data_IF_543275867341
#
_entry.id   IF_543275867341
#
_cell.length_a   1.000
_cell.length_b   1.000
_cell.length_c   1.000
_cell.angle_alpha   90.00
_cell.angle_beta   90.00
_cell.angle_gamma   90.00
#
_symmetry.space_group_name_H-M   'P 1'
#
loop_
_entity.id
_entity.type
_entity.pdbx_description
1 polymer ?
#
# COMPACT_ATOMS: atom_id res chain seq x y z
N UNK A 1 11.19 -24.21 -14.47
CA UNK A 1 11.12 -22.94 -14.75
C UNK A 1 12.54 -22.28 -14.44
N UNK A 2 13.01 -21.97 -16.19
CA UNK A 2 14.35 -21.20 -15.64
C UNK A 2 14.21 -19.57 -14.58
N UNK A 3 15.49 -19.75 -14.16
CA UNK A 3 15.53 -18.59 -13.27
C UNK A 3 14.92 -17.02 -14.22
N UNK A 4 15.17 -16.85 -14.98
CA UNK A 4 15.03 -15.54 -15.97
C UNK A 4 13.47 -15.73 -16.23
N UNK A 5 12.86 -16.73 -16.66
CA UNK A 5 11.26 -16.57 -16.79
C UNK A 5 10.47 -16.68 -16.15
N UNK A 6 10.87 -16.67 -14.59
CA UNK A 6 10.63 -16.32 -13.46
C UNK A 6 10.67 -15.23 -12.59
N UNK A 7 12.08 -14.99 -13.12
CA UNK A 7 12.14 -13.35 -13.09
C UNK A 7 11.29 -12.08 -13.75
N UNK A 8 11.06 -12.41 -15.15
CA UNK A 8 10.73 -11.63 -16.07
C UNK A 8 8.81 -11.37 -15.70
N UNK A 9 8.43 -13.05 -15.38
CA UNK A 9 6.95 -12.95 -14.98
C UNK A 9 6.69 -12.07 -13.59
N UNK A 10 7.50 -12.39 -12.68
CA UNK A 10 7.58 -11.76 -11.17
C UNK A 10 7.19 -10.59 -11.49
N UNK A 11 8.18 -9.86 -12.42
CA UNK A 11 8.56 -8.35 -12.34
C UNK A 11 6.78 -8.50 -13.19
N UNK A 12 6.50 -8.94 -14.25
CA UNK A 12 5.25 -8.58 -14.84
C UNK A 12 4.14 -8.47 -13.86
N UNK A 13 4.13 -9.32 -12.91
CA UNK A 13 2.89 -9.39 -11.91
C UNK A 13 3.30 -8.21 -10.93
N UNK A 14 4.43 -8.20 -10.61
CA UNK A 14 4.52 -6.74 -9.94
C UNK A 14 4.40 -5.39 -10.21
N UNK A 15 4.56 -5.14 -11.48
CA UNK A 15 4.34 -3.57 -12.63
C UNK A 15 3.07 -4.07 -12.43
N UNK A 16 1.71 -5.32 -12.88
CA UNK A 16 0.33 -5.16 -13.37
C UNK A 16 -0.51 -4.66 -11.40
N UNK A 17 0.48 -5.20 -10.67
CA UNK A 17 -0.62 -5.05 -9.68
C UNK A 17 -0.14 -3.28 -9.06
N UNK A 18 0.98 -3.14 -9.23
CA UNK A 18 1.40 -1.79 -8.97
C UNK A 18 0.56 -0.61 -9.86
N UNK A 19 0.44 -1.11 -11.59
CA UNK A 19 -0.21 0.00 -12.33
C UNK A 19 -2.09 -0.24 -11.52
N UNK A 20 -2.23 -1.27 -11.29
CA UNK A 20 -3.60 -1.65 -10.07
C UNK A 20 -4.17 -0.52 -8.98
N UNK A 21 -3.59 -0.97 -8.48
CA UNK A 21 -2.98 -0.31 -7.40
C UNK A 21 -3.33 1.44 -7.73
N UNK A 22 -2.30 1.88 -8.14
CA UNK A 22 -2.29 2.88 -8.42
C UNK A 22 -3.46 3.50 -9.31
N UNK A 23 -4.48 3.01 -10.62
CA UNK A 23 -5.52 2.94 -10.37
C UNK A 23 -6.78 2.91 -9.61
N UNK A 24 -6.99 2.01 -8.35
CA UNK A 24 -8.01 2.24 -7.07
C UNK A 24 -7.17 3.04 -6.60
N UNK A 25 -6.42 3.73 -6.19
CA UNK A 25 -5.79 4.91 -5.41
C UNK A 25 -6.71 6.17 -5.79
N UNK A 26 -6.59 6.51 -7.16
CA UNK A 26 -7.57 7.35 -7.65
C UNK A 26 -8.73 7.60 -7.76
N UNK A 27 -10.43 6.38 -7.21
CA UNK A 27 -10.61 6.43 -6.20
C UNK A 27 -11.09 7.22 -5.43
N UNK A 28 -9.86 7.78 -4.37
CA UNK A 28 -9.85 8.49 -3.58
C UNK A 28 -10.00 9.98 -3.74
N UNK A 29 -9.06 10.20 -5.13
CA UNK A 29 -9.29 12.40 -5.35
C UNK A 29 -10.23 12.78 -5.83
N UNK A 30 -10.66 13.95 -5.55
CA UNK A 30 -11.66 14.42 -6.22
C UNK A 30 -11.65 14.99 -7.52
N UNK A 31 -12.71 15.11 -8.39
CA UNK A 31 -12.47 15.14 -9.72
C UNK A 31 -11.82 16.44 -10.09
N UNK A 32 -12.00 17.23 -9.33
CA UNK A 32 -11.72 19.14 -9.71
C UNK A 32 -10.18 18.72 -9.36
N UNK A 33 -9.38 18.05 -9.19
CA UNK A 33 -7.83 18.24 -8.15
C UNK A 33 -7.14 16.98 -9.72
N UNK A 34 -8.22 16.84 -10.52
CA UNK A 34 -7.64 15.82 -11.53
C UNK A 34 -7.34 16.69 -13.28
N UNK A 35 -8.00 17.82 -13.17
CA UNK A 35 -7.64 18.45 -14.62
C UNK A 35 -6.72 19.48 -14.77
N UNK A 36 -6.13 20.08 -13.61
CA UNK A 36 -5.11 21.05 -13.92
C UNK A 36 -3.63 20.95 -13.66
N UNK A 37 -2.94 20.17 -13.39
CA UNK A 37 -1.97 19.52 -12.47
C UNK A 37 -1.03 18.30 -13.14
N UNK A 38 0.56 18.75 -13.59
CA UNK A 38 1.62 17.68 -13.37
C UNK A 38 1.12 16.47 -12.70
N UNK A 39 1.39 15.48 -12.76
CA UNK A 39 1.66 14.35 -11.63
C UNK A 39 2.75 14.49 -11.06
N UNK A 40 3.17 14.57 -9.47
CA UNK A 40 4.48 14.60 -9.08
C UNK A 40 4.85 12.78 -8.91
N UNK A 41 5.78 12.78 -7.87
CA UNK A 41 6.62 11.38 -7.41
C UNK A 41 5.33 11.48 -6.27
N UNK A 42 5.35 12.30 -5.84
CA UNK A 42 4.69 12.36 -4.16
C UNK A 42 3.16 11.80 -4.47
N UNK A 43 2.71 12.33 -5.76
CA UNK A 43 1.01 11.96 -6.27
C UNK A 43 1.45 10.38 -6.12
N UNK A 44 2.60 9.83 -7.56
CA UNK A 44 2.74 8.68 -7.93
C UNK A 44 2.51 7.64 -6.46
N UNK A 45 3.26 7.88 -5.61
CA UNK A 45 3.65 6.85 -3.85
C UNK A 45 2.26 6.62 -3.25
N UNK A 46 1.48 8.38 -3.08
CA UNK A 46 0.38 7.92 -2.10
C UNK A 46 -0.33 7.79 -3.07
N UNK A 47 -1.17 7.71 -4.04
CA UNK A 47 -2.28 7.33 -4.94
C UNK A 47 -1.96 5.43 -4.87
N UNK A 48 -0.64 4.77 -4.82
CA UNK A 48 -0.25 3.69 -5.34
C UNK A 48 -0.21 3.18 -3.86
N UNK A 49 -0.30 3.53 -2.75
CA UNK A 49 -0.35 2.81 -1.18
C UNK A 49 -1.41 2.85 -1.14
N UNK A 50 -2.37 4.42 -1.30
CA UNK A 50 -3.77 4.45 -0.57
C UNK A 50 -4.67 3.68 -1.77
N UNK A 51 -3.95 3.27 -3.11
CA UNK A 51 -4.73 2.00 -3.06
C UNK A 51 -4.56 0.46 -3.15
N UNK A 52 -3.37 0.78 -2.69
CA UNK A 52 -2.77 -0.77 -1.87
C UNK A 52 -4.10 -0.86 -0.82
N UNK A 53 -4.24 0.31 -0.17
CA UNK A 53 -4.91 -0.20 1.07
C UNK A 53 -6.56 -0.15 0.91
N UNK A 54 -7.30 0.25 0.13
CA UNK A 54 -8.34 -0.11 -0.69
C UNK A 54 -8.59 -1.16 -1.07
N UNK A 55 -7.76 -1.96 -1.92
CA UNK A 55 -7.59 -3.22 -2.34
C UNK A 55 -7.49 -3.84 -1.24
N UNK A 56 -7.04 -3.79 -0.34
CA UNK A 56 -6.42 -4.50 0.92
C UNK A 56 -8.07 -4.66 1.95
N UNK A 57 -8.65 -3.48 1.85
CA UNK A 57 -9.79 -3.57 2.83
C UNK A 57 -11.09 -4.14 1.78
N UNK A 58 -10.82 -4.11 0.45
CA UNK A 58 -12.15 -4.81 -0.14
C UNK A 58 -11.60 -6.27 -0.05
N UNK A 59 -10.48 -7.07 -0.24
CA UNK A 59 -9.87 -8.15 0.05
C UNK A 59 -10.90 -8.83 1.91
N UNK A 60 -10.14 -7.81 3.04
CA UNK A 60 -10.15 -7.94 4.17
C UNK A 60 -12.32 -8.74 4.04
N UNK A 61 -12.84 -7.60 3.49
CA UNK A 61 -14.22 -7.67 3.52
C UNK A 61 -14.71 -8.78 2.52
N UNK A 62 -14.35 -9.40 1.65
CA UNK A 62 -14.41 -10.63 0.77
C UNK A 62 -13.51 -11.97 1.71
N UNK A 63 -12.63 -11.42 2.78
CA UNK A 63 -12.08 -12.42 3.66
C UNK A 63 -13.46 -12.68 4.97
N UNK A 64 -13.86 -11.81 5.62
CA UNK A 64 -14.73 -11.91 6.61
C UNK A 64 -16.08 -12.60 5.84
N UNK A 65 -16.46 -11.78 4.22
CA UNK A 65 -17.78 -12.62 3.86
C UNK A 65 -17.59 -13.98 3.82
N UNK A 66 -16.64 -14.77 3.41
CA UNK A 66 -16.13 -15.80 3.07
C UNK A 66 -16.49 -15.84 1.34
N UNK A 67 -16.07 -14.92 0.71
CA UNK A 67 -16.02 -14.56 -0.72
C UNK A 67 -14.19 -14.65 -1.07
N UNK A 68 -13.47 -15.11 -0.12
CA UNK A 68 -12.00 -15.11 -0.54
C UNK A 68 -11.50 -15.65 -1.80
N UNK A 69 -11.82 -15.68 -3.19
CA UNK A 69 -11.97 -17.13 -3.88
C UNK A 69 -12.13 -16.00 -5.15
N UNK A 70 -11.76 -16.57 -6.48
CA UNK A 70 -11.22 -16.03 -7.73
C UNK A 70 -12.49 -15.18 -8.29
N UNK A 71 -13.99 -16.49 -7.96
CA UNK A 71 -15.03 -15.12 -8.55
C UNK A 71 -15.38 -13.91 -7.64
N UNK A 72 -15.22 -14.07 -6.17
CA UNK A 72 -15.40 -12.84 -5.40
C UNK A 72 -14.11 -11.67 -5.75
N UNK A 73 -12.90 -12.34 -6.21
CA UNK A 73 -11.62 -10.97 -6.74
C UNK A 73 -12.62 -10.83 -7.75
N UNK A 74 -12.66 -11.08 -8.66
CA UNK A 74 -13.46 -10.74 -9.67
C UNK A 74 -14.74 -10.08 -9.61
N UNK A 75 -15.60 -10.25 -8.84
CA UNK A 75 -16.69 -9.68 -8.66
C UNK A 75 -16.63 -8.43 -7.96
N UNK A 76 -15.17 -7.96 -6.87
CA UNK A 76 -14.19 -6.81 -6.48
C UNK A 76 -13.75 -6.07 -7.35
N UNK A 77 -13.24 -6.72 -8.70
CA UNK A 77 -12.70 -5.99 -9.80
C UNK A 77 -13.88 -5.16 -10.37
N UNK A 78 -15.15 -5.66 -10.78
CA UNK A 78 -15.87 -5.30 -11.72
C UNK A 78 -16.70 -3.92 -10.45
N UNK A 79 -16.89 -4.56 -9.43
CA UNK A 79 -17.26 -3.60 -8.55
C UNK A 79 -16.74 -2.08 -8.44
N UNK A 80 -15.09 -1.90 -8.50
CA UNK A 80 -14.65 -1.03 -8.72
C UNK A 80 -14.60 -0.63 -9.87
N UNK A 81 -15.05 -0.80 -10.97
CA UNK A 81 -15.12 -0.53 -12.25
C UNK A 81 -16.14 0.26 -12.12
N UNK A 82 -17.35 -0.19 -11.89
CA UNK A 82 -19.00 0.32 -11.42
C UNK A 82 -18.79 1.59 -10.25
N UNK A 83 -17.60 1.45 -9.67
CA UNK A 83 -17.66 2.77 -8.60
C UNK A 83 -16.19 3.76 -9.65
N UNK A 84 -15.65 3.64 -10.43
CA UNK A 84 -15.25 4.57 -11.38
C UNK A 84 -16.12 5.05 -12.54
N UNK A 85 -17.02 4.34 -12.86
CA UNK A 85 -18.38 5.15 -13.74
C UNK A 85 -19.38 5.80 -12.88
N UNK A 86 -19.65 5.46 -11.45
CA UNK A 86 -20.59 6.08 -10.66
C UNK A 86 -19.43 7.67 -9.77
N UNK A 87 -18.62 7.28 -9.42
CA UNK A 87 -17.61 8.52 -8.42
C UNK A 87 -17.50 9.58 -9.44
N UNK A 88 -16.80 8.89 -10.54
CA UNK A 88 -15.47 9.42 -11.62
C UNK A 88 -16.36 9.79 -12.72
N UNK A 89 -17.54 9.18 -13.17
CA UNK A 89 -18.16 9.51 -14.47
C UNK A 89 -17.31 8.65 -15.51
N UNK A 90 -16.19 7.66 -15.19
CA UNK A 90 -15.13 7.63 -16.06
C UNK A 90 -15.38 5.66 -16.27
N UNK A 91 -15.57 5.40 -17.52
CA UNK A 91 -15.65 4.13 -18.10
C UNK A 91 -14.19 3.25 -18.01
N UNK A 92 -13.97 2.50 -16.67
CA UNK A 92 -12.56 1.69 -16.82
C UNK A 92 -12.42 0.88 -18.31
N UNK A 93 -13.27 -0.15 -18.75
CA UNK A 93 -12.93 -0.07 -20.06
C UNK A 93 -12.75 0.46 -21.43
N UNK A 94 -12.93 1.86 -20.85
CA UNK A 94 -12.41 2.89 -22.17
C UNK A 94 -10.70 3.00 -22.44
N UNK A 95 -10.45 3.06 -24.08
CA UNK A 95 -9.20 3.49 -23.57
C UNK A 95 -8.43 4.37 -23.69
N UNK A 96 -9.18 5.99 -23.64
CA UNK A 96 -8.70 7.33 -22.59
C UNK A 96 -9.12 6.87 -21.40
N UNK A 97 -9.76 6.32 -20.52
CA UNK A 97 -9.13 5.91 -18.90
C UNK A 97 -7.98 5.61 -18.97
N UNK A 98 -7.54 4.50 -19.68
CA UNK A 98 -5.99 3.77 -19.09
C UNK A 98 -4.65 4.70 -20.12
N UNK A 99 -5.44 5.18 -21.48
CA UNK A 99 -4.03 6.80 -21.74
C UNK A 99 -4.07 7.86 -20.80
N UNK A 100 -4.97 7.89 -19.85
CA UNK A 100 -4.94 9.02 -19.39
C UNK A 100 -4.32 8.47 -17.57
N UNK A 101 -4.78 7.29 -16.95
CA UNK A 101 -3.52 6.88 -16.01
C UNK A 101 -2.15 6.52 -16.65
N UNK A 102 -1.99 5.84 -17.46
CA UNK A 102 -0.40 5.50 -18.12
C UNK A 102 -0.05 7.00 -18.50
N UNK A 103 -0.75 8.02 -18.64
CA UNK A 103 0.26 9.23 -18.71
C UNK A 103 0.00 9.81 -17.80
N UNK A 104 -0.46 9.52 -16.73
CA UNK A 104 0.32 10.24 -15.03
C UNK A 104 1.36 9.61 -14.50
N UNK A 105 0.94 7.72 -14.29
CA UNK A 105 1.93 7.13 -14.29
C UNK A 105 3.23 7.20 -14.31
N UNK A 106 3.74 7.34 -15.95
CA UNK A 106 4.90 7.54 -16.01
C UNK A 106 4.89 9.27 -16.24
N UNK A 107 4.26 10.09 -16.55
CA UNK A 107 4.27 11.31 -15.93
C UNK A 107 5.08 11.92 -14.72
N UNK A 108 4.90 11.14 -13.49
CA UNK A 108 5.36 10.84 -12.53
C UNK A 108 6.56 11.29 -12.42
N UNK A 109 7.85 10.43 -13.03
CA UNK A 109 8.69 9.63 -13.18
C UNK A 109 9.77 10.82 -13.36
N UNK A 110 10.75 10.93 -12.43
CA UNK A 110 12.32 11.83 -12.50
C UNK A 110 13.20 10.97 -12.83
N UNK A 111 14.19 12.17 -13.16
CA UNK A 111 15.47 11.30 -13.01
C UNK A 111 16.18 10.41 -12.15
N UNK A 112 16.22 10.67 -10.50
CA UNK A 112 16.36 10.08 -9.40
C UNK A 112 15.19 8.73 -8.85
N UNK A 113 14.02 8.59 -9.35
CA UNK A 113 12.99 7.80 -9.31
C UNK A 113 13.57 6.80 -10.52
N UNK A 114 14.04 7.10 -11.53
CA UNK A 114 14.33 6.37 -12.24
C UNK A 114 15.52 5.24 -12.36
N UNK A 115 16.31 5.84 -11.69
CA UNK A 115 17.86 5.51 -11.13
C UNK A 115 16.90 4.34 -10.11
N UNK A 116 16.54 4.88 -9.23
CA UNK A 116 16.19 4.07 -7.83
C UNK A 116 15.73 2.95 -8.56
N UNK A 117 14.45 2.72 -9.41
CA UNK A 117 13.94 1.84 -9.84
C UNK A 117 15.36 1.08 -10.66
N UNK A 118 16.15 1.15 -11.71
CA UNK A 118 16.82 0.37 -11.99
C UNK A 118 17.46 -0.61 -11.08
N UNK A 119 18.16 0.57 -9.98
CA UNK A 119 19.04 -0.22 -9.15
C UNK A 119 17.63 -1.51 -8.71
N UNK A 120 16.44 -1.06 -8.11
CA UNK A 120 15.51 -2.11 -7.45
C UNK A 120 15.10 -3.10 -8.23
N UNK A 121 15.62 -3.02 -10.17
CA UNK A 121 15.32 -4.26 -10.97
C UNK A 121 16.48 -5.31 -10.66
N UNK A 122 17.64 -4.74 -10.44
CA UNK A 122 18.28 -5.60 -10.10
C UNK A 122 18.70 -6.09 -8.40
N UNK A 123 17.92 -5.20 -7.54
CA UNK A 123 17.82 -5.64 -6.28
C UNK A 123 16.97 -6.97 -6.33
N UNK A 124 15.86 -7.11 -7.34
CA UNK A 124 15.18 -8.26 -7.22
C UNK A 124 15.00 -9.65 -7.39
N UNK A 125 16.46 -9.53 -8.12
CA UNK A 125 16.77 -11.33 -8.39
C UNK A 125 16.24 -11.71 -7.13
N UNK A 126 16.53 -12.24 -5.79
CA UNK A 126 16.37 -12.52 -5.20
C UNK A 126 15.14 -13.28 -5.04
N UNK A 127 14.41 -12.39 -5.31
CA UNK A 127 12.97 -12.55 -5.00
C UNK A 127 12.01 -13.98 -5.77
N UNK A 128 12.85 -14.75 -7.18
CA UNK A 128 13.05 -15.84 -7.72
C UNK A 128 12.81 -16.88 -6.61
N UNK A 129 13.91 -16.85 -5.93
CA UNK A 129 14.16 -18.19 -5.24
C UNK A 129 13.26 -18.26 -3.92
N UNK A 130 13.06 -19.40 -3.79
CA UNK A 130 12.19 -19.96 -2.76
C UNK A 130 12.15 -19.09 -1.27
N UNK A 131 11.29 -19.06 -0.66
CA UNK A 131 11.19 -18.43 0.91
C UNK A 131 12.06 -19.54 2.26
N UNK A 132 13.58 -19.09 2.22
CA UNK A 132 13.96 -19.82 3.35
C UNK A 132 13.84 -19.06 4.91
N UNK A 133 13.29 -17.97 5.02
CA UNK A 133 13.47 -17.40 6.49
C UNK A 133 11.76 -17.78 6.88
N UNK A 134 12.24 -18.01 8.38
CA UNK A 134 11.38 -18.88 9.26
C UNK A 134 10.26 -18.03 9.13
N UNK A 135 10.08 -17.22 9.43
CA UNK A 135 8.54 -16.10 9.50
C UNK A 135 7.70 -16.28 8.60
N UNK A 136 8.66 -15.61 7.01
CA UNK A 136 8.25 -15.77 5.94
C UNK A 136 7.09 -17.34 5.62
N UNK A 137 8.52 -18.41 6.09
CA UNK A 137 7.58 -19.83 6.01
C UNK A 137 6.54 -20.48 6.73
N UNK A 138 6.94 -19.68 8.36
CA UNK A 138 6.23 -20.64 9.20
C UNK A 138 4.92 -19.79 9.70
N UNK A 139 4.38 -18.89 9.16
CA UNK A 139 3.08 -18.45 9.33
C UNK A 139 2.96 -17.64 8.29
N UNK A 140 3.69 -16.11 7.48
CA UNK A 140 3.19 -15.68 6.93
C UNK A 140 2.88 -15.99 5.44
N UNK A 141 3.37 -16.65 4.71
CA UNK A 141 2.74 -17.22 3.52
C UNK A 141 1.93 -18.53 3.42
N UNK A 142 2.25 -19.30 5.14
CA UNK A 142 1.08 -20.47 5.74
C UNK A 142 -0.06 -20.05 5.56
N UNK A 143 -0.59 -19.16 6.74
CA UNK A 143 -1.68 -18.27 6.81
C UNK A 143 -2.17 -18.03 5.00
N UNK A 144 -1.69 -17.37 4.55
CA UNK A 144 -1.95 -16.27 3.40
C UNK A 144 -2.59 -17.95 2.29
N UNK A 145 -1.68 -18.88 2.27
CA UNK A 145 -1.82 -20.22 1.36
C UNK A 145 -3.62 -20.89 2.36
N UNK A 146 -3.30 -20.95 3.73
CA UNK A 146 -4.33 -21.08 4.47
C UNK A 146 -5.73 -20.32 4.44
N UNK A 147 -5.49 -19.43 3.84
CA UNK A 147 -7.02 -18.33 3.55
C UNK A 147 -6.96 -18.20 2.65
N UNK A 148 -6.43 -18.63 1.79
CA UNK A 148 -6.74 -18.60 -0.04
C UNK A 148 -7.57 -19.92 -0.05
N UNK A 149 -7.10 -21.15 0.35
CA UNK A 149 -7.74 -22.28 0.50
C UNK A 149 -9.03 -22.38 0.99
N UNK A 150 -9.26 -21.74 2.04
CA UNK A 150 -10.29 -22.04 2.92
C UNK A 150 -11.93 -20.95 2.17
N UNK A 151 -11.14 -19.78 1.63
CA UNK A 151 -11.65 -18.68 0.33
C UNK A 151 -12.44 -17.61 2.20
N UNK A 152 -11.84 -17.77 2.96
CA UNK A 152 -12.00 -16.73 4.16
C UNK A 152 -10.89 -16.75 4.85
N UNK A 153 -11.13 -15.66 6.10
CA UNK A 153 -10.18 -15.66 7.03
C UNK A 153 -10.34 -16.53 7.85
N UNK A 154 -9.71 -17.13 8.28
CA UNK A 154 -9.88 -18.64 9.39
C UNK A 154 -9.16 -18.28 10.29
N UNK A 155 -8.99 -18.88 11.46
CA UNK A 155 -8.12 -18.47 12.64
C UNK A 155 -7.78 -20.24 12.76
N UNK A 156 -6.07 -20.56 12.75
CA UNK A 156 -5.65 -21.83 12.59
C UNK A 156 -5.61 -22.01 14.13
N UNK A 157 -6.10 -23.14 15.42
CA UNK A 157 -6.04 -23.03 16.41
C UNK A 157 -4.95 -23.60 17.05
N UNK A 158 -4.30 -24.40 16.02
CA UNK A 158 -2.68 -25.09 16.29
C UNK A 158 -1.86 -23.90 16.29
N UNK A 159 -2.07 -22.71 15.60
CA UNK A 159 -0.71 -21.58 16.00
C UNK A 159 -0.97 -21.01 17.30
N UNK A 160 0.59 -20.47 17.97
CA UNK A 160 1.23 -20.11 18.68
C UNK A 160 0.31 -18.59 18.97
N UNK A 161 0.19 -17.69 17.83
CA UNK A 161 -0.87 -16.78 17.82
C UNK A 161 -1.81 -16.64 16.75
N UNK A 162 -2.47 -16.90 17.21
CA UNK A 162 -3.89 -17.36 15.99
C UNK A 162 -4.65 -15.99 15.59
N UNK A 163 -4.89 -15.17 16.63
CA UNK A 163 -5.68 -13.97 16.82
C UNK A 163 -4.58 -12.92 16.00
N UNK A 164 -3.86 -13.05 15.20
CA UNK A 164 -3.08 -11.93 14.57
C UNK A 164 -3.81 -10.98 13.83
N UNK A 165 -3.54 -9.84 13.76
CA UNK A 165 -4.30 -8.48 12.70
C UNK A 165 -3.16 -8.65 11.45
N UNK A 166 -3.42 -8.92 10.48
CA UNK A 166 -2.72 -9.33 9.16
C UNK A 166 -3.07 -8.65 7.75
N UNK A 167 -3.78 -7.59 7.45
CA UNK A 167 -3.93 -7.12 6.56
C UNK A 167 -3.31 -7.36 5.38
N UNK A 168 -1.60 -7.40 5.36
CA UNK A 168 -0.72 -7.26 4.04
C UNK A 168 -0.68 -8.75 3.32
N UNK A 169 -1.03 -9.77 4.23
CA UNK A 169 -1.34 -10.93 4.30
C UNK A 169 -2.66 -11.57 3.26
N UNK A 170 -3.25 -10.74 3.50
CA UNK A 170 -4.22 -11.02 2.70
C UNK A 170 -4.25 -11.01 0.64
N UNK A 171 -2.84 -9.89 0.31
CA UNK A 171 -2.56 -9.76 -0.76
C UNK A 171 -1.54 -10.96 -1.34
N UNK A 172 -0.98 -11.84 -0.06
CA UNK A 172 -0.20 -12.96 -0.55
C UNK A 172 -1.40 -13.76 -0.26
N UNK A 173 -2.65 -14.10 0.29
CA UNK A 173 -3.83 -14.87 -0.07
C UNK A 173 -4.16 -14.76 -1.35
N UNK A 174 -4.72 -13.14 -1.88
CA UNK A 174 -4.98 -13.03 -3.22
C UNK A 174 -3.87 -13.91 -4.16
N UNK A 175 -3.09 -13.32 -4.59
CA UNK A 175 -1.77 -14.43 -5.01
C UNK A 175 -2.33 -15.87 -5.32
N UNK A 176 -2.30 -16.29 -4.08
CA UNK A 176 -2.39 -18.07 -4.22
C UNK A 176 -4.15 -18.42 -4.68
N UNK A 177 -4.99 -17.60 -4.61
CA UNK A 177 -6.14 -17.68 -4.82
C UNK A 177 -6.37 -17.83 -6.35
N UNK A 178 -5.14 -16.77 -7.07
CA UNK A 178 -5.16 -16.60 -8.47
C UNK A 178 -4.50 -17.54 -9.20
N UNK A 179 -3.22 -18.68 -7.83
CA UNK A 179 -2.12 -19.34 -8.73
C UNK A 179 -0.88 -18.66 -9.04
N UNK A 180 -0.73 -16.96 -8.46
CA UNK A 180 0.76 -16.33 -8.54
C UNK A 180 0.97 -16.02 -7.46
N UNK A 181 0.97 -16.96 -6.31
CA UNK A 181 1.59 -17.22 -4.75
C UNK A 181 3.23 -17.64 -5.32
N UNK A 182 3.93 -17.41 -6.04
CA UNK A 182 5.22 -17.97 -6.46
C UNK A 182 5.82 -16.57 -6.53
N UNK A 183 5.19 -15.70 -6.56
CA UNK A 183 5.46 -13.64 -7.43
C UNK A 183 5.41 -13.21 -5.76
N UNK A 184 5.23 -13.63 -4.46
CA UNK A 184 4.77 -12.81 -3.06
C UNK A 184 5.54 -12.01 -2.85
N UNK A 185 7.08 -12.29 -3.39
CA UNK A 185 8.48 -11.75 -2.98
C UNK A 185 8.57 -10.42 -3.61
N UNK A 186 8.18 -10.51 -4.98
CA UNK A 186 7.77 -9.44 -6.04
C UNK A 186 7.01 -8.36 -4.91
N UNK A 187 5.66 -8.55 -4.78
CA UNK A 187 4.87 -7.79 -4.12
C UNK A 187 5.68 -6.80 -2.79
N UNK A 188 6.59 -7.71 -1.95
CA UNK A 188 7.37 -7.02 -1.16
C UNK A 188 8.43 -6.25 -1.47
N UNK A 189 9.19 -7.02 -2.61
CA UNK A 189 9.67 -5.73 -3.50
C UNK A 189 9.70 -4.71 -3.92
N UNK A 190 8.25 -4.47 -4.28
CA UNK A 190 7.27 -3.39 -4.70
C UNK A 190 6.82 -2.12 -3.63
N UNK A 191 7.27 -3.06 -2.47
CA UNK A 191 6.67 -2.20 -1.45
C UNK A 191 7.82 -1.31 -1.07
N UNK A 192 9.09 -1.80 -1.12
CA UNK A 192 10.88 -1.78 -0.90
C UNK A 192 10.67 -1.00 -1.99
N UNK A 193 10.85 -0.39 -3.21
CA UNK A 193 10.66 0.50 -4.28
C UNK A 193 9.87 1.51 -4.02
N UNK A 194 8.50 1.48 -3.64
CA UNK A 194 8.02 2.68 -3.24
C UNK A 194 8.56 3.35 -1.78
N UNK A 195 9.01 2.31 -0.81
CA UNK A 195 9.32 3.32 0.28
C UNK A 195 10.47 3.90 -0.06
N UNK A 196 11.42 3.39 -1.16
CA UNK A 196 12.13 4.63 -1.88
C UNK A 196 12.07 5.97 -2.48
N UNK A 197 11.02 5.47 -2.89
CA UNK A 197 10.62 6.56 -3.90
C UNK A 197 9.66 7.39 -3.39
N UNK A 198 8.69 6.65 -1.97
CA UNK A 198 8.72 7.99 -0.84
C UNK A 198 9.43 8.75 -0.42
N UNK A 199 10.72 8.40 0.35
CA UNK A 199 11.57 8.98 0.88
C UNK A 199 12.16 10.20 -0.11
N UNK A 200 12.35 9.44 -1.33
CA UNK A 200 12.32 10.61 -2.56
C UNK A 200 11.45 11.52 -3.00
N UNK A 201 10.13 11.22 -2.14
CA UNK A 201 9.36 12.17 -2.30
C UNK A 201 9.16 13.33 -1.14
N UNK A 202 9.55 12.82 0.02
CA UNK A 202 9.81 13.97 0.70
C UNK A 202 10.78 15.23 0.38
N UNK A 203 12.14 14.83 -0.22
CA UNK A 203 13.33 15.68 -0.75
C UNK A 203 12.54 16.35 -2.01
N UNK A 204 12.04 15.77 -2.80
CA UNK A 204 11.51 16.49 -4.23
C UNK A 204 10.60 17.95 -3.81
N UNK A 205 11.26 19.02 -4.76
CA UNK A 205 10.68 20.25 -4.28
C UNK A 205 9.18 20.22 -4.98
N UNK A 206 8.16 20.78 -3.97
CA UNK A 206 6.78 21.31 -4.58
C UNK A 206 7.03 21.90 -5.76
N UNK A 207 6.74 21.38 -6.96
CA UNK A 207 6.93 22.24 -8.04
C UNK A 207 5.76 23.04 -8.23
N UNK A 208 5.87 24.38 -8.42
CA UNK A 208 5.18 25.58 -8.64
C UNK A 208 4.61 25.84 -10.44
N UNK A 209 3.27 25.69 -10.59
CA UNK A 209 2.98 24.79 -11.84
C UNK A 209 2.95 26.64 -12.88
N UNK A 210 3.00 27.68 -12.19
CA UNK A 210 3.09 28.98 -12.42
C UNK A 210 4.63 29.36 -13.01
N UNK A 211 5.41 28.72 -12.51
CA UNK A 211 6.89 28.80 -13.09
C UNK A 211 7.72 28.11 -14.53
N UNK A 212 7.27 28.67 -14.85
CA UNK A 212 7.58 28.44 -16.59
C UNK A 212 8.84 28.53 -16.95
N UNK A 213 9.60 27.72 -17.47
CA UNK A 213 10.67 27.74 -17.67
C UNK A 213 12.35 26.73 -17.10
N UNK A 214 11.90 26.86 -15.82
CA UNK A 214 13.54 25.48 -15.43
C UNK A 214 12.58 24.23 -15.34
N UNK A 215 13.25 23.18 -16.62
CA UNK A 215 13.47 22.16 -17.12
C UNK A 215 13.63 21.24 -15.29
N UNK A 216 12.87 20.54 -14.85
CA UNK A 216 12.85 19.16 -14.09
C UNK A 216 14.62 18.88 -13.86
N UNK A 217 14.92 19.25 -15.27
CA UNK A 217 16.27 18.52 -15.96
C UNK A 217 17.29 19.12 -14.95
N UNK A 218 17.25 20.02 -14.61
CA UNK A 218 18.92 20.93 -13.68
C UNK A 218 18.75 20.74 -12.19
N UNK A 219 19.79 20.16 -12.00
CA UNK A 219 20.36 20.40 -10.53
C UNK A 219 19.23 19.49 -9.47
N UNK A 220 19.15 17.96 -10.09
CA UNK A 220 18.97 17.15 -8.78
C UNK A 220 20.39 17.08 -7.90
N UNK A 221 19.67 17.55 -6.24
CA UNK A 221 20.56 17.99 -5.28
C UNK A 221 21.05 16.88 -5.40
N UNK A 222 22.49 16.30 -4.53
CA UNK A 222 22.74 14.99 -4.14
C UNK A 222 22.38 14.22 -3.12
N UNK A 223 21.47 14.95 -2.25
CA UNK A 223 20.68 14.52 -1.25
C UNK A 223 19.25 14.05 -1.67
N UNK A 224 18.89 14.59 -2.90
CA UNK A 224 17.50 13.82 -3.38
C UNK A 224 18.28 12.07 -4.44
N UNK A 225 19.08 12.47 -4.14
CA UNK A 225 19.53 10.32 -4.19
C UNK A 225 20.08 9.94 -3.40
N UNK A 226 21.10 10.24 -2.32
CA UNK A 226 21.93 9.67 -1.67
C UNK A 226 20.78 9.03 -0.30
N UNK A 227 19.94 9.95 -0.18
CA UNK A 227 18.84 9.03 0.93
C UNK A 227 18.25 8.08 0.70
N UNK A 228 17.54 8.72 -0.14
CA UNK A 228 16.69 6.98 -0.70
C UNK A 228 17.50 5.82 -1.50
N UNK A 229 18.88 6.09 -2.10
CA UNK A 229 19.83 5.10 -1.80
C UNK A 229 20.65 4.54 -0.55
N UNK A 230 20.96 5.30 0.45
CA UNK A 230 21.33 4.67 2.04
C UNK A 230 20.00 3.83 2.47
N UNK A 231 19.01 4.04 2.17
CA UNK A 231 17.74 3.37 2.78
C UNK A 231 17.89 1.60 2.01
N UNK A 232 17.51 2.08 0.53
CA UNK A 232 17.79 0.92 -0.36
C UNK A 232 18.80 -0.40 -0.32
N UNK A 233 20.62 0.46 -0.23
CA UNK A 233 21.59 -0.24 0.40
C UNK A 233 21.63 -0.81 1.93
N UNK A 234 20.67 -0.03 2.56
CA UNK A 234 20.93 -0.25 3.83
C UNK A 234 20.77 -2.12 4.20
N UNK A 235 21.93 -2.48 5.09
CA UNK A 235 22.01 -3.89 5.38
C UNK A 235 20.71 -4.20 5.78
N UNK A 236 20.38 -3.91 6.57
CA UNK A 236 18.64 -4.40 7.54
C UNK A 236 17.32 -3.93 6.52
N UNK A 237 17.37 -3.24 5.40
CA UNK A 237 16.48 -3.08 4.23
C UNK A 237 16.67 -4.31 3.56
N UNK A 238 18.30 -4.27 2.65
CA UNK A 238 18.71 -5.38 1.93
C UNK A 238 17.85 -6.95 2.34
N UNK A 239 18.00 -7.27 3.48
CA UNK A 239 17.95 -8.56 4.08
C UNK A 239 16.37 -8.80 4.19
N UNK A 240 15.57 -8.10 4.15
CA UNK A 240 13.90 -8.15 4.27
C UNK A 240 13.35 -7.52 2.96
N UNK A 241 14.14 -6.92 1.88
CA UNK A 241 13.73 -6.48 0.62
C UNK A 241 13.01 -7.74 -0.28
N UNK A 242 13.26 -8.77 -0.59
CA UNK A 242 12.57 -9.98 -0.91
C UNK A 242 12.22 -10.92 -0.55
N UNK A 243 12.07 -10.96 0.65
CA UNK A 243 11.20 -12.29 1.51
C UNK A 243 9.76 -11.53 2.17
N UNK A 244 9.11 -12.88 1.89
CA UNK A 244 7.37 -12.41 2.60
C UNK A 244 7.59 -12.12 3.77
N UNK A 245 7.99 -11.54 4.32
CA UNK A 245 8.00 -10.46 5.94
C UNK A 245 7.39 -9.49 5.52
N UNK A 246 6.79 -8.51 6.74
CA UNK A 246 5.56 -7.64 6.64
C UNK A 246 6.30 -6.53 7.26
N UNK A 247 7.62 -6.36 7.29
CA UNK A 247 8.68 -5.37 7.57
C UNK A 247 8.79 -3.96 6.87
N UNK A 248 9.08 -4.41 5.98
CA UNK A 248 9.29 -3.63 4.63
C UNK A 248 7.65 -2.84 4.06
N UNK A 249 6.41 -3.70 4.28
CA UNK A 249 5.13 -2.86 3.66
C UNK A 249 4.97 -2.38 5.01
N UNK A 250 5.39 -2.84 6.48
CA UNK A 250 4.86 -1.41 7.35
C UNK A 250 5.48 -0.36 7.54
N UNK A 251 6.99 -0.44 6.89
CA UNK A 251 7.95 0.64 6.90
C UNK A 251 7.00 1.74 5.29
N UNK A 252 6.18 1.09 4.99
CA UNK A 252 5.62 1.52 3.84
C UNK A 252 4.29 2.28 4.08
N UNK A 253 3.63 1.73 4.65
CA UNK A 253 2.53 1.93 5.37
C UNK A 253 2.95 2.71 6.83
N UNK A 254 3.52 2.95 7.18
CA UNK A 254 3.99 4.44 8.27
C UNK A 254 4.47 5.16 7.26
N UNK A 255 5.72 4.83 6.35
CA UNK A 255 6.01 6.59 5.82
C UNK A 255 5.24 7.27 4.70
N UNK A 256 3.82 6.13 4.57
CA UNK A 256 3.48 7.20 3.29
C UNK A 256 2.57 7.75 4.25
N UNK A 257 1.44 7.48 5.45
CA UNK A 257 0.43 8.84 6.17
C UNK A 257 1.51 9.60 6.84
N UNK A 258 2.50 9.87 6.83
CA UNK A 258 3.53 10.82 7.67
C UNK A 258 3.98 11.84 5.92
N UNK A 259 4.41 11.12 5.18
CA UNK A 259 4.30 11.71 3.87
C UNK A 259 3.07 12.53 3.40
N UNK A 260 2.02 11.61 3.20
CA UNK A 260 0.28 12.31 3.27
C UNK A 260 0.36 13.97 4.34
N UNK A 261 0.52 13.70 6.03
CA UNK A 261 0.45 14.77 6.57
C UNK A 261 1.28 15.75 6.60
N UNK A 262 2.89 15.68 5.74
CA UNK A 262 3.62 16.30 5.21
C UNK A 262 3.55 17.16 4.55
N UNK A 263 3.25 16.81 3.29
CA UNK A 263 2.99 17.47 1.93
C UNK A 263 1.62 17.69 1.63
N UNK A 264 0.54 17.27 2.88
CA UNK A 264 -0.74 18.07 2.70
C UNK A 264 -1.08 19.32 2.94
N UNK A 265 -1.27 20.13 1.64
CA UNK A 265 -1.31 21.91 1.71
C UNK A 265 -3.00 22.11 0.68
N UNK A 266 -3.27 22.85 0.96
CA UNK A 266 -4.54 23.61 0.08
C UNK A 266 -4.78 23.55 -1.01
N UNK A 267 -3.32 23.40 -1.64
CA UNK A 267 -3.60 23.17 -3.44
C UNK A 267 -3.47 21.64 -3.21
N UNK A 268 -2.94 20.42 -2.33
CA UNK A 268 -2.70 19.27 -2.87
C UNK A 268 -3.44 18.85 -1.06
N UNK A 269 -4.83 18.16 -1.26
CA UNK A 269 -5.05 17.89 0.01
C UNK A 269 -5.11 16.36 -0.34
N UNK A 270 -4.13 15.67 0.85
CA UNK A 270 -3.60 14.04 1.00
C UNK A 270 -4.79 13.43 2.34
N UNK A 271 -5.49 13.74 2.65
CA UNK A 271 -6.42 13.37 3.99
C UNK A 271 -6.63 12.27 3.91
N UNK A 272 -7.74 12.00 2.13
CA UNK A 272 -7.98 10.34 2.03
C UNK A 272 -7.59 9.18 2.25
N UNK A 273 -5.67 9.90 1.23
CA UNK A 273 -5.24 8.67 1.67
C UNK A 273 -4.03 8.61 2.77
N UNK A 274 -4.14 9.54 3.53
CA UNK A 274 -3.55 9.08 4.89
C UNK A 274 -4.40 8.33 5.79
N UNK A 275 -6.07 9.14 5.58
CA UNK A 275 -6.51 7.86 6.61
C UNK A 275 -7.09 6.52 6.18
N UNK A 276 -7.04 6.32 4.81
CA UNK A 276 -6.87 5.56 4.88
C UNK A 276 -5.93 4.28 4.76
N UNK A 277 -4.91 4.61 4.18
CA UNK A 277 -3.34 3.93 4.44
C UNK A 277 -3.02 4.04 5.94
N UNK A 278 -3.39 5.07 6.59
CA UNK A 278 -2.57 4.71 8.18
C UNK A 278 -3.76 3.56 8.60
N UNK A 279 -5.21 3.64 8.25
CA UNK A 279 -6.21 2.69 9.01
C UNK A 279 -5.63 1.19 8.67
N UNK A 280 -5.14 0.74 7.56
CA UNK A 280 -4.80 -0.39 6.76
C UNK A 280 -3.43 -0.44 7.43
N UNK A 281 -2.69 0.14 7.66
CA UNK A 281 -1.15 -0.11 8.54
C UNK A 281 -1.56 -0.45 10.06
N UNK A 282 -2.76 0.36 10.90
CA UNK A 282 -3.30 -0.49 11.95
C UNK A 282 -3.38 -1.95 12.56
N UNK A 283 -3.55 -2.23 10.95
CA UNK A 283 -4.55 -3.57 11.00
C UNK A 283 -3.12 -4.92 10.37
N UNK A 284 -2.60 -4.32 10.19
CA UNK A 284 -1.22 -5.20 9.58
C UNK A 284 0.09 -5.81 10.63
N UNK A 285 -0.52 -5.47 12.03
CA UNK A 285 0.06 -5.93 13.05
C UNK A 285 -0.33 -5.28 14.57
N UNK A 286 -0.56 -6.40 15.20
CA UNK A 286 -1.63 -6.15 16.82
C UNK A 286 -0.95 -4.44 17.22
N UNK A 287 0.77 -4.76 17.59
CA UNK A 287 1.17 -3.91 18.26
C UNK A 287 0.93 -2.36 17.33
N UNK A 288 0.73 -2.44 16.05
CA UNK A 288 0.90 -0.92 15.43
C UNK A 288 -0.82 -0.40 15.86
N UNK A 289 -1.30 -0.60 16.60
CA UNK A 289 -2.81 -0.22 17.47
C UNK A 289 -1.81 1.52 18.07
N UNK A 290 -0.92 1.15 18.53
CA UNK A 290 -0.12 1.74 19.92
C UNK A 290 0.68 3.38 18.75
N UNK A 291 0.31 2.78 17.32
CA UNK A 291 0.76 4.12 16.83
C UNK A 291 -0.70 5.00 15.91
N UNK A 292 -1.69 4.26 16.26
CA UNK A 292 -2.62 5.16 16.19
C UNK A 292 -3.07 6.55 16.48
N UNK A 293 -2.93 6.48 17.98
CA UNK A 293 -2.30 8.24 18.44
C UNK A 293 -1.73 9.27 17.53
N UNK A 294 -0.61 8.76 17.59
CA UNK A 294 0.73 9.37 16.48
C UNK A 294 -0.52 9.99 15.11
N UNK A 295 -0.61 9.00 14.33
CA UNK A 295 -1.85 9.26 13.24
C UNK A 295 -3.11 9.56 13.22
N UNK A 296 -3.34 10.21 14.40
CA UNK A 296 -4.73 10.64 14.37
C UNK A 296 -4.26 12.71 14.42
N UNK A 297 -3.21 12.39 15.38
CA UNK A 297 -2.69 13.87 16.13
C UNK A 297 -1.81 14.54 14.01
N UNK A 298 -1.32 13.47 13.85
CA UNK A 298 -0.80 13.61 12.34
C UNK A 298 -1.95 14.31 11.18
N UNK A 299 -2.71 13.62 11.26
CA UNK A 299 -4.49 13.91 10.58
C UNK A 299 -4.95 15.26 11.00
N UNK A 300 -5.00 15.47 12.65
CA UNK A 300 -5.53 16.71 13.12
C UNK A 300 -4.56 17.99 12.77
N UNK A 301 -3.22 17.41 13.07
CA UNK A 301 -2.32 18.64 12.69
C UNK A 301 -2.21 19.18 10.94
N UNK A 302 -2.05 18.26 10.18
CA UNK A 302 -2.67 18.61 8.69
C UNK A 302 -3.61 19.25 8.18
N UNK A 303 -4.75 19.07 8.91
CA UNK A 303 -5.83 19.73 8.65
C UNK A 303 -6.39 20.40 9.18
N UNK A 304 -6.05 20.90 10.82
CA UNK A 304 -6.79 21.57 11.42
C UNK A 304 -7.24 23.38 11.09
N UNK A 305 -5.98 23.66 10.09
CA UNK A 305 -6.32 25.27 9.39
C UNK A 305 -6.67 25.25 8.20
N UNK A 306 -7.22 23.87 7.57
CA UNK A 306 -7.92 23.81 5.98
C UNK A 306 -8.98 22.98 6.16
N UNK A 307 -9.79 22.60 6.66
CA UNK A 307 -10.60 21.94 7.16
C UNK A 307 -11.45 22.35 8.14
N UNK A 308 -13.09 22.04 8.04
CA UNK A 308 -13.82 22.31 9.14
C UNK A 308 -14.03 21.52 9.88
N UNK A 309 -14.15 21.34 11.55
CA UNK A 309 -14.34 20.20 12.41
C UNK A 309 -15.30 19.29 12.21
N UNK A 310 -15.91 19.41 11.36
CA UNK A 310 -17.29 18.22 10.93
C UNK A 310 -16.11 17.41 10.07
N UNK A 311 -15.48 18.03 8.95
CA UNK A 311 -14.51 16.97 8.20
C UNK A 311 -13.56 16.44 9.03
N UNK A 312 -13.30 17.06 10.00
CA UNK A 312 -11.71 16.65 10.81
C UNK A 312 -12.61 15.35 11.63
N UNK A 313 -13.48 15.61 12.36
CA UNK A 313 -14.12 14.54 13.27
C UNK A 313 -14.80 13.55 11.96
N UNK A 314 -14.88 13.66 10.86
CA UNK A 314 -15.52 12.45 9.88
C UNK A 314 -14.56 11.74 9.58
N UNK A 315 -13.03 12.12 9.59
CA UNK A 315 -11.85 11.89 8.93
C UNK A 315 -11.20 10.61 10.03
N UNK A 316 -11.61 11.61 11.10
CA UNK A 316 -10.95 10.39 12.55
C UNK A 316 -11.42 9.97 13.14
N UNK A 317 -12.94 9.49 12.46
CA UNK A 317 -14.27 8.43 13.01
C UNK A 317 -14.16 7.22 11.90
N UNK A 318 -13.61 8.04 10.53
CA UNK A 318 -13.29 7.01 9.61
C UNK A 318 -11.81 6.30 9.77
N UNK A 319 -10.93 6.89 10.27
CA UNK A 319 -9.82 6.46 10.43
C UNK A 319 -9.66 5.34 11.44
N UNK A 320 -9.89 5.54 12.62
CA UNK A 320 -10.28 5.05 14.09
C UNK A 320 -11.64 3.20 13.25
N UNK A 321 -12.76 3.65 12.96
CA UNK A 321 -13.68 2.20 12.02
C UNK A 321 -12.61 1.91 11.77
N UNK A 322 -12.04 2.13 10.47
CA UNK A 322 -11.31 0.79 9.33
C UNK A 322 -10.07 0.22 10.27
N UNK A 323 -9.99 0.99 11.25
CA UNK A 323 -8.85 0.26 11.85
C UNK A 323 -9.14 -1.13 12.68
N UNK A 324 -10.45 -0.87 13.13
CA UNK A 324 -11.11 -1.83 14.48
C UNK A 324 -11.43 -3.56 13.86
N UNK A 325 -11.24 -3.78 12.56
CA UNK A 325 -12.18 -5.15 12.07
C UNK A 325 -11.31 -6.25 12.46
N UNK A 326 -9.81 -6.23 12.89
CA UNK A 326 -9.33 -7.35 13.18
C UNK A 326 -9.59 -7.21 14.84
N UNK A 327 -9.34 -6.33 15.44
CA UNK A 327 -9.56 -6.21 16.90
C UNK A 327 -10.99 -6.48 17.41
N UNK A 328 -11.90 -6.39 16.62
CA UNK A 328 -13.41 -6.74 17.04
C UNK A 328 -13.38 -8.35 17.04
N UNK A 329 -12.67 -8.85 15.29
CA UNK A 329 -12.58 -10.15 15.39
C UNK A 329 -12.01 -10.65 16.54
N UNK A 330 -11.01 -10.14 17.22
CA UNK A 330 -10.43 -10.96 18.38
C UNK A 330 -11.19 -10.70 19.18
N UNK A 331 -11.68 -9.40 20.24
CA UNK A 331 -12.90 -8.86 20.89
C UNK A 331 -13.52 -10.24 20.93
N UNK A 332 -14.25 -10.48 19.58
CA UNK A 332 -15.39 -11.79 19.86
C UNK A 332 -14.73 -13.49 20.02
N UNK A 333 -13.75 -13.62 19.69
CA UNK A 333 -13.01 -15.10 18.89
C UNK A 333 -12.38 -15.21 20.08
N UNK A 334 -11.68 -14.55 20.77
CA UNK A 334 -10.89 -14.46 21.99
C UNK A 334 -11.04 -13.46 23.34
N UNK A 335 -12.11 -13.27 23.03
CA UNK A 335 -12.34 -12.10 24.52
C UNK A 335 -11.35 -11.30 24.54
N UNK A 336 -10.31 -10.97 24.00
CA UNK A 336 -9.47 -9.78 24.28
C UNK A 336 -9.46 -9.22 22.45
N UNK A 337 -9.07 -7.62 22.32
CA UNK A 337 -8.92 -7.06 20.94
C UNK A 337 -7.47 -7.26 20.52
N UNK A 338 -7.05 -7.71 21.41
CA UNK A 338 -5.30 -7.23 21.04
C UNK A 338 -4.56 -8.88 22.16
N UNK A 339 -4.99 -10.05 21.79
CA UNK A 339 -4.09 -11.06 22.14
C UNK A 339 -3.25 -10.94 21.36
N UNK A 340 -1.33 -11.39 21.99
CA UNK A 340 -1.00 -11.49 23.25
C UNK A 340 -0.73 -10.13 23.95
N UNK A 341 -1.35 -8.69 23.66
CA UNK A 341 -0.21 -7.84 24.38
C UNK A 341 -1.12 -7.00 25.66
N UNK A 342 -1.89 -7.36 26.16
CA UNK A 342 -2.57 -7.09 27.09
C UNK A 342 -3.31 -8.05 27.78
N UNK A 343 -3.26 -9.71 27.15
CA UNK A 343 -4.12 -10.51 27.26
C UNK A 343 -4.82 -10.71 29.23
N UNK A 344 -5.90 -9.85 28.49
CA UNK A 344 -6.87 -9.80 29.64
C UNK A 344 -7.50 -10.56 30.29
N UNK A 345 -7.45 -11.60 30.05
CA UNK A 345 -7.80 -13.41 30.86
C UNK A 345 -6.95 -14.43 31.43
N UNK A 346 -5.72 -13.07 31.23
CA UNK A 346 -4.58 -13.85 32.29
C UNK A 346 -3.63 -12.86 33.71
#
# INVERSE_FOLDING_TARGET
MPVLKTYVLGMAVAHLLWLYFFTTGHLLRPKAFEQSRCFSITDLVTTSVAGMAVAGFCLLLLGFAHLLNRPGILLALVFEGLLFLWLKGENWLSYSFWQKICRRFVGAWTVPALFIYLLFLVLAVPAVLPPTFSDSVSYHLAYAVDWANAGRIYVDPFLRFPYYANNFLLFYSALFVLKLGSYCHFLNWLCGLLTCLGVLAFFTPVENPFREGTSTWKLSRPQHFLIPLCVALSPAFLRYLNVAYIDVPIGLFLLVPILCAYRSSSGQPFERELVVSAAFCVGMKLTLIGHLPFLLCSLLFATARRLPRRQIAVLCLLLVSLSLPWYLRNLFGAHDPTPPVFNLLF
#
